data_IF_387489394237
#
_entry.id   IF_387489394237
#
_cell.length_a   1.000
_cell.length_b   1.000
_cell.length_c   1.000
_cell.angle_alpha   90.00
_cell.angle_beta   90.00
_cell.angle_gamma   90.00
#
_symmetry.space_group_name_H-M   'P 1'
#
loop_
_entity.id
_entity.type
_entity.pdbx_description
1 polymer ?
#
# COMPACT_ATOMS: atom_id res chain seq x y z
N UNK A 1 -8.76 -0.78 2.63
CA UNK A 1 -7.75 -1.62 1.78
C UNK A 1 -7.75 -3.07 1.63
N UNK A 2 -8.86 -3.48 2.12
CA UNK A 2 -8.78 -5.16 2.48
C UNK A 2 -8.96 -5.98 1.29
N UNK A 3 -9.58 -5.16 -0.31
CA UNK A 3 -10.28 -5.48 -1.17
C UNK A 3 -8.74 -6.38 -2.20
N UNK A 4 -8.13 -6.26 -2.20
CA UNK A 4 -7.02 -7.00 -3.14
C UNK A 4 -7.06 -7.93 -2.69
N UNK A 5 -6.31 -7.91 -1.06
CA UNK A 5 -6.26 -9.24 -0.41
C UNK A 5 -7.29 -10.29 -0.68
N UNK A 6 -8.45 -9.60 -0.06
CA UNK A 6 -9.55 -10.71 -0.15
C UNK A 6 -9.60 -11.13 -1.21
N UNK A 7 -9.75 -10.70 -2.33
CA UNK A 7 -9.84 -11.48 -3.95
C UNK A 7 -8.72 -12.17 -4.41
N UNK A 8 -7.49 -12.57 -3.85
CA UNK A 8 -6.38 -12.91 -3.81
C UNK A 8 -6.69 -14.27 -3.12
N UNK A 9 -7.07 -14.05 -2.22
CA UNK A 9 -7.51 -15.43 -1.09
C UNK A 9 -8.84 -15.93 -1.15
N UNK A 10 -9.95 -15.22 -1.79
CA UNK A 10 -10.92 -15.96 -2.71
C UNK A 10 -10.46 -16.98 -4.18
N UNK A 11 -9.75 -16.60 -4.69
CA UNK A 11 -9.11 -16.97 -6.26
C UNK A 11 -7.83 -18.07 -5.59
N UNK A 12 -7.21 -18.07 -4.64
CA UNK A 12 -6.18 -19.45 -4.38
C UNK A 12 -7.13 -20.20 -3.07
N UNK A 13 -8.61 -20.25 -3.15
CA UNK A 13 -9.05 -21.02 -2.32
C UNK A 13 -9.07 -20.78 -0.67
N UNK A 14 -8.07 -19.88 0.05
CA UNK A 14 -8.09 -20.25 1.18
C UNK A 14 -8.38 -18.45 1.64
N UNK A 15 -9.77 -18.47 2.26
CA UNK A 15 -10.25 -17.24 2.99
C UNK A 15 -9.50 -16.71 3.72
N UNK A 16 -9.34 -14.86 3.46
CA UNK A 16 -8.85 -14.56 4.96
C UNK A 16 -9.99 -14.13 5.76
N UNK A 17 -9.07 -14.95 7.14
CA UNK A 17 -10.03 -14.57 8.58
C UNK A 17 -9.16 -13.92 9.50
N UNK A 18 -9.90 -12.32 8.82
CA UNK A 18 -9.53 -11.05 9.54
C UNK A 18 -10.16 -10.52 10.85
N UNK A 19 -9.84 -10.73 11.60
CA UNK A 19 -9.61 -10.94 13.44
C UNK A 19 -10.02 -9.49 13.66
N UNK A 20 -9.46 -8.79 13.21
CA UNK A 20 -9.67 -6.77 13.09
C UNK A 20 -9.10 -6.05 12.37
N UNK A 21 -9.78 -4.94 11.69
CA UNK A 21 -10.00 -4.15 10.70
C UNK A 21 -9.50 -2.64 11.43
N UNK A 22 -8.41 -1.95 11.03
CA UNK A 22 -8.50 -0.66 11.51
C UNK A 22 -8.13 0.42 10.14
N UNK A 23 -8.26 1.71 10.05
CA UNK A 23 -8.27 2.53 8.87
C UNK A 23 -6.71 3.08 8.73
N UNK A 24 -5.95 2.87 9.91
CA UNK A 24 -4.26 3.26 9.47
C UNK A 24 -2.88 2.66 9.52
N UNK A 25 -2.39 2.68 9.08
CA UNK A 25 -1.23 1.95 8.81
C UNK A 25 -0.35 1.84 9.97
N UNK A 26 -0.66 3.10 10.91
CA UNK A 26 -0.17 3.30 12.04
C UNK A 26 -0.74 2.53 13.21
N UNK A 27 -1.95 2.46 12.89
CA UNK A 27 -3.08 1.50 13.73
C UNK A 27 -2.23 -0.13 13.51
N UNK A 28 -2.56 -0.55 12.54
CA UNK A 28 -2.06 -1.68 11.89
C UNK A 28 -0.80 -2.34 12.72
N UNK A 29 0.07 -1.20 12.37
CA UNK A 29 1.65 -1.40 13.17
C UNK A 29 1.43 -1.43 14.79
N UNK A 30 1.00 -0.47 15.14
CA UNK A 30 0.78 -0.89 16.52
C UNK A 30 -0.47 -1.66 17.24
N UNK A 31 -1.23 -2.11 16.12
CA UNK A 31 -1.77 -3.47 16.76
C UNK A 31 -0.82 -4.74 16.73
N UNK A 32 0.32 -5.12 15.76
CA UNK A 32 0.75 -5.69 15.73
C UNK A 32 1.74 -5.73 16.53
N UNK A 33 2.40 -4.78 17.32
CA UNK A 33 3.18 -4.50 18.16
C UNK A 33 2.93 -5.07 19.92
N UNK A 34 1.51 -4.50 20.06
CA UNK A 34 0.76 -5.14 21.06
C UNK A 34 0.04 -6.43 20.95
N UNK A 35 0.92 -7.25 19.99
CA UNK A 35 1.34 -8.80 20.01
C UNK A 35 -0.42 -9.37 19.12
N UNK A 36 -1.05 -8.55 18.55
CA UNK A 36 -2.58 -9.15 18.06
C UNK A 36 -2.59 -9.69 16.85
N UNK A 37 -1.53 -10.59 16.38
CA UNK A 37 -0.82 -10.80 15.41
C UNK A 37 -0.42 -10.04 13.89
N UNK A 38 -0.40 -10.46 12.78
CA UNK A 38 0.35 -9.49 11.89
C UNK A 38 -0.53 -9.10 10.65
N UNK A 39 -0.21 -8.08 10.08
CA UNK A 39 -0.41 -7.46 9.32
C UNK A 39 -0.17 -7.45 7.94
N UNK A 40 -0.70 -6.90 6.85
CA UNK A 40 -0.32 -6.82 5.30
C UNK A 40 -0.63 -5.72 5.21
N UNK A 41 0.70 -4.78 4.35
CA UNK A 41 0.77 -2.68 4.51
C UNK A 41 1.53 -2.91 3.33
N UNK A 42 1.85 -1.95 2.19
CA UNK A 42 2.50 -1.40 1.53
C UNK A 42 4.16 -1.36 2.49
N UNK A 43 5.27 -1.31 1.55
CA UNK A 43 6.40 -1.40 2.36
C UNK A 43 7.05 -0.37 2.59
N UNK A 44 6.32 0.73 1.90
CA UNK A 44 6.63 2.03 2.46
C UNK A 44 5.87 3.28 3.42
N UNK A 45 4.70 2.18 3.52
CA UNK A 45 3.87 2.80 4.52
C UNK A 45 4.61 2.23 6.18
N UNK A 46 5.11 0.87 6.27
CA UNK A 46 5.41 0.00 6.92
C UNK A 46 6.81 0.34 7.10
N UNK A 47 7.86 1.17 6.73
CA UNK A 47 9.37 0.70 7.00
C UNK A 47 9.36 1.29 7.99
N UNK A 48 9.45 3.18 7.89
CA UNK A 48 9.81 3.93 9.47
C UNK A 48 8.98 3.38 10.62
N UNK A 49 8.05 3.04 10.67
CA UNK A 49 7.16 2.69 11.95
C UNK A 49 7.21 1.43 12.26
N UNK A 50 7.88 0.08 11.61
CA UNK A 50 8.55 -1.31 11.56
C UNK A 50 9.91 -0.67 12.23
N UNK A 51 10.69 0.25 11.91
CA UNK A 51 11.72 0.29 12.66
C UNK A 51 11.63 0.61 13.93
N UNK A 52 10.68 2.07 13.91
CA UNK A 52 10.78 1.97 15.38
C UNK A 52 9.64 1.64 16.44
N UNK A 53 8.61 0.83 16.08
CA UNK A 53 8.18 -0.60 16.68
C UNK A 53 9.11 -1.15 16.87
N UNK A 54 10.06 -1.64 16.30
CA UNK A 54 10.63 -3.24 16.25
C UNK A 54 10.12 -4.37 16.11
N UNK A 55 9.28 -3.93 14.79
CA UNK A 55 8.53 -4.87 14.32
C UNK A 55 9.35 -5.64 13.29
N UNK A 56 9.13 -6.81 12.79
CA UNK A 56 9.99 -7.31 11.42
C UNK A 56 9.02 -7.15 10.28
N UNK A 57 9.41 -6.85 9.02
CA UNK A 57 9.05 -6.39 7.79
C UNK A 57 9.30 -7.92 6.61
N UNK A 58 8.39 -8.64 6.50
CA UNK A 58 8.49 -9.60 5.44
C UNK A 58 8.02 -9.48 4.36
N UNK A 59 8.60 -9.30 3.15
CA UNK A 59 8.38 -9.26 1.90
C UNK A 59 6.99 -10.19 1.40
N UNK A 60 6.45 -9.79 0.35
CA UNK A 60 5.28 -11.00 -0.39
C UNK A 60 6.26 -10.86 -1.51
N UNK A 61 6.40 -12.16 -2.07
CA UNK A 61 7.21 -12.55 -2.88
C UNK A 61 5.81 -13.17 -4.24
N UNK A 62 5.21 -12.38 -4.20
CA UNK A 62 4.11 -12.49 -5.53
C UNK A 62 3.71 -11.51 -6.12
N UNK A 63 3.82 -11.68 -7.32
CA UNK A 63 3.07 -10.32 -8.17
C UNK A 63 1.67 -9.75 -8.33
N UNK A 64 1.47 -10.09 -7.85
CA UNK A 64 -0.35 -9.65 -7.12
C UNK A 64 -0.06 -8.69 -5.94
N UNK A 65 1.20 -8.58 -5.37
CA UNK A 65 1.54 -7.87 -4.12
C UNK A 65 2.33 -6.21 -4.66
N UNK A 66 2.64 -6.39 -5.67
CA UNK A 66 3.34 -4.74 -6.37
C UNK A 66 1.78 -4.60 -6.73
N UNK A 67 1.69 -2.98 -6.03
CA UNK A 67 0.77 -2.01 -6.31
C UNK A 67 1.01 -1.14 -6.92
N UNK A 68 0.24 -0.85 -8.12
CA UNK A 68 0.17 0.33 -9.24
C UNK A 68 -0.52 1.68 -9.18
N UNK A 69 0.03 2.75 -8.57
CA UNK A 69 -0.51 3.55 -8.29
C UNK A 69 -0.67 4.30 -9.69
N UNK A 70 -1.65 5.09 -10.27
CA UNK A 70 -2.29 5.65 -11.24
C UNK A 70 -2.93 6.68 -10.83
N UNK A 71 -1.98 8.28 -11.67
CA UNK A 71 -2.44 9.41 -11.63
C UNK A 71 -3.88 9.74 -13.14
N UNK A 72 -5.11 9.57 -12.51
CA UNK A 72 -6.38 10.03 -12.96
C UNK A 72 -6.92 11.25 -13.43
N UNK A 73 -6.92 11.59 -14.73
CA UNK A 73 -7.53 13.05 -15.23
C UNK A 73 -8.75 13.10 -15.92
N UNK A 74 -9.59 13.89 -15.36
CA UNK A 74 -11.47 13.69 -16.10
C UNK A 74 -10.91 14.26 -17.67
N UNK A 75 -10.74 13.42 -18.88
CA UNK A 75 -10.88 14.26 -19.96
C UNK A 75 -11.72 15.32 -20.32
N UNK A 76 -12.98 15.58 -19.69
CA UNK A 76 -14.05 16.50 -19.61
C UNK A 76 -13.62 18.12 -19.32
N UNK A 77 -12.74 17.32 -18.46
CA UNK A 77 -12.11 18.75 -17.88
C UNK A 77 -11.02 19.82 -18.25
N UNK A 78 -11.48 20.82 -18.89
CA UNK A 78 -9.67 20.95 -19.03
C UNK A 78 -8.38 21.40 -18.57
N UNK A 79 -7.36 21.01 -18.35
CA UNK A 79 -6.73 20.65 -17.92
C UNK A 79 -5.92 22.33 -17.71
N UNK A 80 -5.91 22.64 -16.51
CA UNK A 80 -4.60 23.98 -16.15
C UNK A 80 -3.64 23.79 -16.09
N UNK A 81 -3.37 24.68 -16.34
CA UNK A 81 -1.63 25.06 -16.03
C UNK A 81 -1.18 24.25 -14.59
N UNK A 82 -1.70 24.55 -13.61
CA UNK A 82 -1.66 23.98 -12.06
C UNK A 82 -1.85 22.72 -12.29
N UNK A 83 -2.49 21.94 -12.59
CA UNK A 83 -3.12 20.64 -12.88
C UNK A 83 -1.96 19.81 -13.38
N UNK A 84 -1.31 20.30 -15.05
CA UNK A 84 -0.23 19.96 -15.95
C UNK A 84 0.87 19.69 -14.95
N UNK A 85 1.41 20.68 -13.93
CA UNK A 85 2.81 20.94 -13.28
C UNK A 85 2.69 19.93 -11.95
N UNK A 86 1.35 19.38 -11.49
CA UNK A 86 0.89 18.86 -10.55
C UNK A 86 1.59 17.47 -10.82
N UNK A 87 0.65 17.19 -12.27
CA UNK A 87 1.27 15.54 -12.64
C UNK A 87 2.30 15.39 -13.15
N UNK A 88 3.09 16.41 -13.71
CA UNK A 88 4.35 15.92 -14.38
C UNK A 88 5.35 16.06 -12.82
N UNK A 89 5.25 16.93 -11.76
CA UNK A 89 5.73 17.00 -10.93
C UNK A 89 5.71 15.14 -10.13
N UNK A 90 4.41 14.79 -9.88
CA UNK A 90 4.18 13.14 -9.70
C UNK A 90 4.70 12.11 -10.47
N UNK A 91 4.68 12.38 -11.68
CA UNK A 91 5.14 11.47 -12.70
C UNK A 91 6.57 11.07 -12.64
N UNK A 92 7.53 12.45 -11.95
CA UNK A 92 9.23 12.28 -12.34
C UNK A 92 9.31 11.63 -11.14
N UNK A 93 8.13 11.99 -9.64
CA UNK A 93 8.88 11.16 -8.47
C UNK A 93 9.12 9.46 -8.36
N UNK A 94 8.00 9.22 -9.09
CA UNK A 94 8.06 7.48 -9.45
C UNK A 94 8.96 7.06 -10.11
N UNK A 95 9.92 7.34 -10.46
CA UNK A 95 10.85 6.78 -11.61
C UNK A 95 12.19 6.44 -10.53
N UNK A 96 12.08 6.77 -8.78
CA UNK A 96 13.53 6.92 -8.48
C UNK A 96 13.51 5.40 -7.59
N UNK A 97 12.30 4.65 -7.49
CA UNK A 97 12.33 3.00 -6.72
C UNK A 97 12.30 2.14 -7.98
N UNK A 98 12.28 2.24 -8.90
CA UNK A 98 12.58 1.22 -9.72
C UNK A 98 14.52 0.84 -9.89
N UNK A 99 15.11 0.31 -8.91
CA UNK A 99 16.74 -0.20 -8.94
C UNK A 99 16.25 -1.77 -8.61
N UNK A 100 17.03 -2.62 -9.34
CA UNK A 100 16.65 -3.90 -9.34
C UNK A 100 17.69 -4.29 -7.81
#
# INVERSE_FOLDING_TARGET
MTRLLQSVATTTGMPLQIRAQVDSFDGVCRMVQSGFGIGILPVVAARNLAYSLGLRLIDLDETWALRKFAICTNPHFPATLAMRRIVEFLGQKNKSTDNP
#
